data_IF_630385102580
#
_entry.id   IF_630385102580
#
_cell.length_a   1.000
_cell.length_b   1.000
_cell.length_c   1.000
_cell.angle_alpha   90.00
_cell.angle_beta   90.00
_cell.angle_gamma   90.00
#
_symmetry.space_group_name_H-M   'P 1'
#
loop_
_entity.id
_entity.type
_entity.pdbx_description
1 polymer ?
#
# COMPACT_ATOMS: atom_id res chain seq x y z
N UNK A 1 5.58 0.95 -20.59
CA UNK A 1 6.35 0.73 -19.15
C UNK A 1 4.99 0.37 -18.10
N UNK A 2 5.24 -1.09 -17.83
CA UNK A 2 4.62 -1.57 -16.74
C UNK A 2 4.58 -0.57 -15.42
N UNK A 3 3.29 -0.03 -15.15
CA UNK A 3 2.98 0.88 -13.90
C UNK A 3 2.43 0.21 -13.07
N UNK A 4 2.01 -1.30 -13.25
CA UNK A 4 0.67 -2.29 -12.51
C UNK A 4 1.77 -2.56 -10.88
N UNK A 5 0.75 -1.41 -9.88
CA UNK A 5 1.20 -1.77 -8.58
C UNK A 5 2.44 -0.58 -7.75
N UNK A 6 3.02 -0.23 -8.81
CA UNK A 6 3.83 0.80 -8.68
C UNK A 6 3.18 2.13 -8.01
N UNK A 7 4.22 2.48 -6.58
CA UNK A 7 2.93 3.77 -5.94
C UNK A 7 3.36 5.17 -7.10
N UNK A 8 2.90 6.10 -6.86
CA UNK A 8 3.11 7.34 -7.28
C UNK A 8 3.87 8.36 -6.79
N UNK A 9 4.67 8.60 -7.47
CA UNK A 9 6.26 9.51 -6.58
C UNK A 9 5.68 10.78 -6.24
N UNK A 10 6.65 11.06 -5.29
CA UNK A 10 6.44 12.69 -5.03
C UNK A 10 6.40 13.65 -6.53
N UNK A 11 7.18 13.66 -7.18
CA UNK A 11 7.51 14.10 -7.97
C UNK A 11 6.53 14.08 -9.40
N UNK A 12 5.93 12.88 -9.63
CA UNK A 12 5.00 12.49 -10.65
C UNK A 12 3.83 13.12 -9.92
N UNK A 13 3.26 13.68 -8.21
CA UNK A 13 1.99 13.67 -7.91
C UNK A 13 2.71 16.02 -7.90
N UNK A 14 3.96 16.18 -7.90
CA UNK A 14 4.03 17.26 -7.95
C UNK A 14 3.20 17.81 -9.85
N UNK A 15 3.76 17.59 -10.74
CA UNK A 15 3.30 17.63 -11.95
C UNK A 15 2.22 16.73 -12.02
N UNK A 16 1.03 16.16 -11.28
CA UNK A 16 -0.21 16.01 -11.54
C UNK A 16 -0.97 17.28 -11.00
N UNK A 17 -0.43 17.67 -9.85
CA UNK A 17 -0.96 19.26 -9.06
C UNK A 17 -1.09 20.11 -10.22
N UNK A 18 0.47 20.45 -10.60
CA UNK A 18 0.35 21.26 -11.94
C UNK A 18 -0.48 21.48 -12.68
N UNK A 19 -0.22 20.56 -13.30
CA UNK A 19 -1.48 20.13 -14.23
C UNK A 19 -2.94 20.56 -14.04
N UNK A 20 -3.28 20.52 -12.70
CA UNK A 20 -5.10 20.36 -12.52
C UNK A 20 -5.28 21.38 -12.31
N UNK A 21 -4.15 22.53 -11.50
CA UNK A 21 -4.35 23.92 -11.61
C UNK A 21 -4.46 24.54 -13.11
N UNK A 22 -3.69 24.16 -13.67
CA UNK A 22 -3.36 24.84 -15.50
C UNK A 22 -4.67 24.32 -16.29
N UNK A 23 -5.91 23.69 -15.62
CA UNK A 23 -7.15 23.50 -15.67
C UNK A 23 -7.30 21.67 -16.59
N UNK A 24 -6.03 21.01 -16.67
CA UNK A 24 -6.38 19.91 -17.52
C UNK A 24 -7.01 18.65 -16.76
N UNK A 25 -7.98 17.81 -17.76
CA UNK A 25 -8.93 17.57 -17.22
C UNK A 25 -8.04 15.82 -16.75
N UNK A 26 -8.50 14.98 -15.61
CA UNK A 26 -8.19 13.71 -15.01
C UNK A 26 -7.98 12.94 -16.40
N UNK A 27 -8.06 12.98 -17.55
CA UNK A 27 -8.22 12.03 -18.64
C UNK A 27 -6.61 12.71 -19.38
N UNK A 28 -6.70 13.58 -19.48
CA UNK A 28 -5.02 14.17 -20.10
C UNK A 28 -4.18 14.14 -19.21
N UNK A 29 -4.33 14.12 -17.86
CA UNK A 29 -3.16 14.24 -16.89
C UNK A 29 -2.79 12.86 -17.02
N UNK A 30 -3.76 11.92 -16.93
CA UNK A 30 -3.39 10.15 -16.72
C UNK A 30 -2.97 10.02 -17.93
N UNK A 31 -2.84 10.70 -19.35
CA UNK A 31 -2.34 10.11 -20.49
C UNK A 31 -0.84 10.69 -20.31
N UNK A 32 -0.51 11.87 -20.16
CA UNK A 32 0.38 12.74 -19.40
C UNK A 32 1.45 12.00 -18.55
N UNK A 33 0.78 11.21 -17.67
CA UNK A 33 2.00 10.93 -17.12
C UNK A 33 1.68 9.18 -16.82
N UNK A 34 0.58 8.52 -17.52
CA UNK A 34 1.09 6.98 -17.91
C UNK A 34 0.54 6.49 -17.14
N UNK A 35 -0.77 7.39 -16.28
CA UNK A 35 -1.37 6.68 -14.93
C UNK A 35 -3.00 6.57 -15.26
N UNK A 36 -3.93 6.06 -14.65
CA UNK A 36 -5.24 6.04 -14.53
C UNK A 36 -6.12 7.06 -14.34
N UNK A 37 -7.30 7.35 -15.04
CA UNK A 37 -7.91 8.52 -14.46
C UNK A 37 -8.22 8.54 -12.72
N UNK A 38 -8.56 7.71 -12.21
CA UNK A 38 -8.60 6.77 -10.95
C UNK A 38 -7.71 7.34 -10.10
N UNK A 39 -6.82 6.93 -10.45
CA UNK A 39 -5.33 7.10 -9.12
C UNK A 39 -4.82 8.49 -9.42
N UNK A 40 -5.42 9.33 -10.55
CA UNK A 40 -4.57 10.64 -10.21
C UNK A 40 -5.62 11.60 -9.41
N UNK A 41 -7.38 11.28 -9.68
CA UNK A 41 -8.20 11.25 -8.78
C UNK A 41 -8.06 11.27 -7.00
N UNK A 42 -7.45 10.15 -6.92
CA UNK A 42 -7.31 9.76 -5.53
C UNK A 42 -5.98 10.53 -5.31
N UNK A 43 -4.98 10.75 -5.85
CA UNK A 43 -3.63 12.25 -5.79
C UNK A 43 -4.38 13.35 -5.45
N UNK A 44 -5.59 13.99 -6.15
CA UNK A 44 -6.24 14.88 -6.57
C UNK A 44 -6.84 15.27 -4.78
N UNK A 45 -7.57 14.48 -4.89
CA UNK A 45 -8.40 14.44 -3.55
C UNK A 45 -7.85 14.13 -1.91
N UNK A 46 -6.49 13.59 -2.24
CA UNK A 46 -5.53 13.36 -0.74
C UNK A 46 -4.56 14.79 -0.84
N UNK A 47 -4.27 15.37 -2.06
CA UNK A 47 -4.22 16.77 -2.31
C UNK A 47 -5.25 17.84 -1.32
N UNK A 48 -5.99 18.26 -2.17
CA UNK A 48 -7.22 18.85 -1.25
C UNK A 48 -7.63 18.52 0.14
N UNK A 49 -7.50 17.34 0.52
CA UNK A 49 -7.74 17.15 2.18
C UNK A 49 -6.78 17.44 3.29
N UNK A 50 -5.57 17.21 2.64
CA UNK A 50 -4.05 17.45 3.57
C UNK A 50 -3.46 18.30 2.70
N UNK A 51 -3.33 19.20 1.84
CA UNK A 51 -2.65 20.10 1.29
C UNK A 51 -1.17 19.17 1.14
N UNK A 52 -1.40 17.84 1.20
CA UNK A 52 0.38 17.28 1.05
C UNK A 52 0.37 16.50 -0.06
N UNK A 53 1.94 16.99 -0.64
CA UNK A 53 2.57 16.00 -2.12
C UNK A 53 2.93 15.07 -1.51
N UNK A 54 3.49 14.29 -0.10
CA UNK A 54 3.38 13.75 -0.02
C UNK A 54 2.29 12.34 0.25
N UNK A 55 2.55 10.69 -0.34
CA UNK A 55 2.03 10.00 0.67
C UNK A 55 2.17 9.85 1.88
N UNK A 56 0.72 9.52 2.62
CA UNK A 56 0.85 8.91 3.73
C UNK A 56 1.45 7.61 3.79
N UNK A 57 2.27 7.02 4.61
CA UNK A 57 3.21 6.27 4.41
C UNK A 57 1.71 5.14 5.16
N UNK A 58 2.08 3.70 4.54
CA UNK A 58 0.93 2.74 4.91
C UNK A 58 1.26 2.37 6.27
N UNK A 59 0.52 2.66 6.90
CA UNK A 59 0.44 2.07 8.38
C UNK A 59 -0.20 0.71 8.86
N UNK A 60 0.74 -0.39 9.35
CA UNK A 60 0.14 -0.96 10.14
C UNK A 60 0.18 -2.45 8.64
N UNK A 61 0.16 -4.21 8.75
CA UNK A 61 0.08 -4.88 8.31
C UNK A 61 -1.32 -5.17 7.28
N UNK A 62 -0.97 -5.30 6.49
CA UNK A 62 -2.21 -6.03 5.72
C UNK A 62 -2.91 -7.10 5.75
N UNK A 63 -4.46 -7.26 5.75
CA UNK A 63 -4.78 -8.95 6.00
C UNK A 63 -4.12 -9.81 5.53
N UNK A 64 -3.36 -9.85 4.16
CA UNK A 64 -2.67 -10.36 3.64
C UNK A 64 -1.31 -10.56 4.66
N UNK A 65 -0.28 -9.67 4.81
CA UNK A 65 0.51 -9.93 5.55
C UNK A 65 0.82 -10.37 6.97
N UNK A 66 -0.66 -9.89 7.41
CA UNK A 66 -1.04 -10.75 8.44
C UNK A 66 -0.72 -12.24 8.60
N UNK A 67 -1.99 -12.60 7.59
CA UNK A 67 -1.73 -14.11 6.83
C UNK A 67 -0.84 -14.84 7.08
N UNK A 68 0.28 -14.46 6.23
CA UNK A 68 1.91 -14.88 6.07
C UNK A 68 2.33 -14.80 7.30
N UNK A 69 2.23 -13.61 8.56
CA UNK A 69 3.33 -13.63 9.44
C UNK A 69 2.51 -14.86 10.27
N UNK A 70 1.42 -15.40 10.17
CA UNK A 70 0.41 -15.92 11.11
C UNK A 70 0.79 -17.42 10.55
N UNK A 71 0.81 -17.76 9.21
CA UNK A 71 1.39 -18.90 8.90
C UNK A 71 2.28 -19.41 8.80
N UNK A 72 3.60 -18.34 8.77
CA UNK A 72 4.94 -18.74 9.35
C UNK A 72 5.07 -19.18 10.51
N UNK A 73 4.75 -18.19 11.70
CA UNK A 73 4.37 -18.51 12.96
C UNK A 73 3.55 -20.06 13.28
N UNK A 74 2.53 -20.35 13.14
CA UNK A 74 1.89 -21.13 13.38
C UNK A 74 2.38 -22.45 13.35
N UNK A 75 3.34 -22.94 13.02
CA UNK A 75 3.75 -24.81 12.73
C UNK A 75 4.77 -24.68 14.07
N UNK A 76 5.56 -23.08 14.19
CA UNK A 76 6.25 -23.25 15.67
C UNK A 76 6.06 -23.32 16.51
N UNK A 77 4.87 -22.38 16.56
CA UNK A 77 4.00 -22.72 18.22
C UNK A 77 3.37 -24.07 18.41
N UNK A 78 2.90 -24.69 16.87
CA UNK A 78 2.25 -26.38 17.08
C UNK A 78 3.27 -27.06 17.99
N UNK A 79 4.64 -27.01 17.13
CA UNK A 79 5.85 -27.54 18.17
C UNK A 79 6.19 -27.41 18.99
N UNK A 80 6.03 -26.20 19.71
CA UNK A 80 6.66 -25.82 21.09
C UNK A 80 5.50 -26.57 22.07
N UNK A 81 4.61 -26.15 21.96
CA UNK A 81 2.91 -26.77 22.28
C UNK A 81 2.75 -28.56 22.76
N UNK A 82 3.01 -29.03 21.16
CA UNK A 82 3.32 -30.72 21.76
C UNK A 82 4.54 -31.12 22.27
N UNK A 83 5.91 -30.14 22.49
CA UNK A 83 6.89 -30.64 23.07
C UNK A 83 6.63 -30.57 24.59
N UNK A 84 5.95 -29.47 25.17
CA UNK A 84 5.39 -29.30 27.11
C UNK A 84 4.14 -30.34 27.40
N UNK A 85 3.70 -30.88 25.99
CA UNK A 85 2.67 -31.98 26.61
C UNK A 85 3.24 -33.47 27.17
N UNK A 86 4.30 -33.78 25.94
CA UNK A 86 5.13 -34.77 26.10
C UNK A 86 6.28 -34.80 27.48
N UNK A 87 6.10 -33.41 28.06
CA UNK A 87 6.95 -33.39 29.22
C UNK A 87 6.45 -34.25 30.41
N UNK A 88 5.06 -33.54 30.00
CA UNK A 88 4.21 -33.73 31.70
C UNK A 88 3.84 -35.37 31.94
N UNK A 89 3.13 -36.03 30.61
CA UNK A 89 2.91 -37.54 30.84
C UNK A 89 3.83 -38.78 30.51
N UNK A 90 5.18 -37.96 31.07
CA UNK A 90 6.15 -38.98 31.40
C UNK A 90 6.74 -39.04 32.69
N UNK A 91 5.70 -38.91 33.94
CA UNK A 91 6.17 -39.14 35.34
C UNK A 91 4.87 -39.67 36.23
#
# INVERSE_FOLDING_TARGET
MDLKGKEITPEERKIIIKLRNEGKTLREIGKIVGRTHSSIQRVINNYTSSKSIISKPRSGLTAREKRYVFKSVRPVIKKYAIRSENELDGF
#
